data_IF_698945874512
#
_entry.id   IF_698945874512
#
_cell.length_a   1.000
_cell.length_b   1.000
_cell.length_c   1.000
_cell.angle_alpha   90.00
_cell.angle_beta   90.00
_cell.angle_gamma   90.00
#
_symmetry.space_group_name_H-M   'P 1'
#
loop_
_entity.id
_entity.type
_entity.pdbx_description
1 polymer ?
#
# COMPACT_ATOMS: atom_id res chain seq x y z
N UNK A 1 -7.43 -14.80 -16.73
CA UNK A 1 -6.24 -15.63 -16.60
C UNK A 1 -6.11 -16.85 -15.93
N UNK A 2 -7.64 -17.73 -15.14
CA UNK A 2 -7.81 -18.61 -14.85
C UNK A 2 -6.82 -18.37 -13.08
N UNK A 3 -7.12 -17.39 -12.67
CA UNK A 3 -6.12 -17.31 -11.17
C UNK A 3 -4.76 -17.48 -10.93
N UNK A 4 -4.07 -17.84 -12.89
CA UNK A 4 -2.80 -18.09 -12.45
C UNK A 4 -1.66 -16.52 -12.19
N UNK A 5 -1.04 -16.44 -11.57
CA UNK A 5 0.03 -15.81 -10.64
C UNK A 5 0.60 -15.11 -11.54
N UNK A 6 1.32 -16.08 -12.44
CA UNK A 6 2.15 -15.42 -13.54
C UNK A 6 1.67 -14.95 -14.96
N UNK A 7 0.14 -15.06 -14.95
CA UNK A 7 -0.32 -14.97 -16.31
C UNK A 7 -0.37 -13.23 -16.72
N UNK A 8 -0.66 -12.08 -15.28
CA UNK A 8 -0.63 -10.49 -15.90
C UNK A 8 0.16 -10.03 -14.53
N UNK A 9 1.34 -10.08 -14.98
CA UNK A 9 2.39 -9.66 -13.79
C UNK A 9 2.22 -8.20 -14.06
N UNK A 10 2.39 -7.25 -13.01
CA UNK A 10 2.35 -5.94 -13.39
C UNK A 10 3.93 -5.40 -13.60
N UNK A 11 4.32 -4.17 -14.10
CA UNK A 11 5.33 -3.32 -14.10
C UNK A 11 5.21 -2.57 -12.79
N UNK A 12 6.09 -2.11 -12.53
CA UNK A 12 6.62 -0.90 -11.00
C UNK A 12 7.05 0.45 -12.03
N UNK A 13 6.51 1.33 -11.73
CA UNK A 13 6.46 2.51 -12.37
C UNK A 13 8.04 3.26 -11.81
N UNK A 14 8.47 3.90 -12.75
CA UNK A 14 9.66 4.43 -12.58
C UNK A 14 10.23 5.96 -11.34
N UNK A 15 8.58 6.30 -11.83
CA UNK A 15 8.65 7.84 -11.43
C UNK A 15 8.30 7.48 -9.86
N UNK A 16 7.08 6.40 -9.61
CA UNK A 16 6.53 6.54 -8.70
C UNK A 16 6.30 5.05 -8.03
N UNK A 17 7.77 4.88 -7.26
CA UNK A 17 8.32 3.52 -7.20
C UNK A 17 7.40 2.67 -6.16
N UNK A 18 5.61 3.26 -5.83
CA UNK A 18 4.50 2.22 -5.06
C UNK A 18 3.42 2.27 -6.11
N UNK A 19 3.93 2.62 -7.01
CA UNK A 19 3.01 2.22 -8.44
C UNK A 19 2.83 1.02 -9.16
N UNK A 20 2.56 -0.07 -9.57
CA UNK A 20 2.73 -1.02 -10.80
C UNK A 20 1.24 -0.96 -11.69
N UNK A 21 1.24 -1.01 -12.95
CA UNK A 21 0.54 -1.01 -13.54
C UNK A 21 0.84 -2.27 -14.69
N UNK A 22 -0.23 -2.38 -15.41
CA UNK A 22 -0.02 -3.29 -16.47
C UNK A 22 -1.22 -3.26 -17.66
N UNK A 23 -0.79 -3.49 -19.10
CA UNK A 23 -1.92 -4.06 -19.83
C UNK A 23 -1.76 -4.99 -20.02
N UNK A 24 -3.67 -5.65 -20.39
CA UNK A 24 -3.53 -6.92 -20.69
C UNK A 24 -5.20 -6.74 -21.44
N UNK A 25 -4.85 -7.86 -22.63
CA UNK A 25 -5.82 -8.20 -23.26
C UNK A 25 -6.81 -9.09 -23.20
N UNK A 26 -7.38 -9.05 -22.71
CA UNK A 26 -9.57 -9.73 -22.22
C UNK A 26 -10.38 -9.72 -23.18
N UNK A 27 -10.73 -10.90 -23.85
CA UNK A 27 -11.49 -11.15 -24.87
C UNK A 27 -12.94 -11.17 -24.38
N UNK A 28 -13.67 -10.32 -24.24
CA UNK A 28 -15.01 -9.74 -23.73
C UNK A 28 -15.87 -8.71 -24.45
N UNK A 29 -17.44 -8.71 -23.69
CA UNK A 29 -18.02 -7.88 -24.60
C UNK A 29 -18.64 -6.41 -23.59
N UNK A 30 -19.19 -5.83 -23.93
CA UNK A 30 -19.67 -4.55 -23.11
C UNK A 30 -21.09 -5.33 -22.41
N UNK A 31 -20.63 -5.08 -21.25
CA UNK A 31 -21.58 -5.53 -19.94
C UNK A 31 -21.20 -6.55 -19.10
N UNK A 32 -20.02 -7.51 -19.63
CA UNK A 32 -19.64 -8.71 -19.24
C UNK A 32 -18.64 -7.92 -17.88
N UNK A 33 -18.61 -9.13 -16.94
CA UNK A 33 -18.28 -8.93 -15.38
C UNK A 33 -17.02 -9.31 -15.28
N UNK A 34 -15.58 -9.21 -15.58
CA UNK A 34 -14.49 -9.70 -14.94
C UNK A 34 -14.32 -9.79 -13.38
N UNK A 35 -14.11 -10.61 -12.48
CA UNK A 35 -13.70 -11.00 -11.21
C UNK A 35 -12.10 -10.95 -11.27
N UNK A 36 -11.53 -10.22 -9.92
CA UNK A 36 -10.21 -10.10 -10.06
C UNK A 36 -9.19 -10.31 -8.61
N UNK A 37 -8.21 -10.22 -8.42
CA UNK A 37 -7.25 -9.57 -7.44
C UNK A 37 -5.76 -9.72 -7.42
N UNK A 38 -5.04 -8.83 -6.93
CA UNK A 38 -3.45 -7.99 -6.71
C UNK A 38 -3.08 -9.25 -6.14
N UNK A 39 -1.72 -9.71 -6.14
CA UNK A 39 -1.31 -10.78 -5.31
C UNK A 39 0.24 -10.13 -5.35
N UNK A 40 0.67 -10.01 -3.88
CA UNK A 40 2.53 -9.81 -4.26
C UNK A 40 2.95 -10.87 -4.08
N UNK A 41 4.24 -11.10 -4.96
CA UNK A 41 5.25 -12.26 -5.51
C UNK A 41 4.93 -12.93 -5.63
N UNK A 42 3.13 -13.59 -5.94
CA UNK A 42 2.65 -14.51 -6.46
C UNK A 42 2.42 -15.13 -5.35
N UNK A 43 2.56 -14.84 -4.61
CA UNK A 43 2.28 -15.31 -2.88
C UNK A 43 0.67 -15.53 -2.01
N UNK A 44 1.27 -13.75 -1.86
CA UNK A 44 0.20 -12.94 -1.10
C UNK A 44 -1.08 -12.41 -1.75
N UNK A 45 -1.84 -13.18 -1.16
CA UNK A 45 -3.27 -12.24 -2.47
C UNK A 45 -4.16 -11.79 -1.22
N UNK A 46 -4.73 -10.48 -1.79
CA UNK A 46 -5.26 -9.68 -1.23
C UNK A 46 -6.36 -10.04 -0.50
N UNK A 47 -7.21 -9.29 0.76
CA UNK A 47 -8.32 -9.87 1.46
C UNK A 47 -9.99 -9.87 0.53
N UNK A 48 -10.75 -9.94 1.61
CA UNK A 48 -12.01 -9.76 0.95
C UNK A 48 -12.17 -8.22 0.32
N UNK A 49 -12.11 -7.64 -0.71
CA UNK A 49 -11.80 -6.18 -1.09
C UNK A 49 -13.08 -5.63 -2.50
N UNK A 50 -13.86 -6.99 -2.28
CA UNK A 50 -14.83 -6.30 -3.25
C UNK A 50 -16.12 -5.47 -3.06
N UNK A 51 -16.99 -5.21 -3.55
CA UNK A 51 -18.02 -4.51 -3.62
C UNK A 51 -18.51 -5.30 -2.43
N UNK A 52 -19.62 -4.31 -1.59
CA UNK A 52 -20.15 -5.66 -0.80
C UNK A 52 -19.86 -6.18 0.72
N UNK A 53 -18.27 -6.31 0.22
CA UNK A 53 -17.71 -6.92 1.04
C UNK A 53 -17.53 -8.44 0.53
N UNK A 54 -17.34 -8.65 -0.90
CA UNK A 54 -17.32 -9.81 -1.96
C UNK A 54 -15.67 -10.22 -1.79
N UNK A 55 -15.59 -11.20 -1.86
CA UNK A 55 -14.19 -12.04 -2.35
C UNK A 55 -12.95 -10.96 -3.28
N UNK A 56 -13.39 -10.72 -4.11
CA UNK A 56 -13.01 -10.31 -5.46
C UNK A 56 -13.70 -8.82 -5.62
N UNK A 57 -12.34 -8.29 -6.31
CA UNK A 57 -13.12 -7.34 -7.37
C UNK A 57 -13.23 -7.09 -8.56
N UNK A 58 -14.36 -7.04 -8.86
CA UNK A 58 -15.49 -6.74 -9.98
C UNK A 58 -15.26 -5.23 -10.86
N UNK A 59 -14.88 -5.88 -12.08
CA UNK A 59 -14.89 -4.67 -13.28
C UNK A 59 -15.91 -5.03 -14.43
N UNK A 60 -16.66 -4.20 -14.55
CA UNK A 60 -18.10 -4.46 -15.64
C UNK A 60 -17.52 -3.80 -17.05
N UNK A 61 -17.00 -4.41 -17.81
CA UNK A 61 -17.00 -3.61 -19.17
C UNK A 61 -17.58 -3.05 -19.67
N UNK A 62 -17.60 -1.36 -20.00
CA UNK A 62 -18.83 -0.60 -20.90
C UNK A 62 -18.34 -1.11 -22.31
N UNK A 63 -17.40 -1.11 -23.10
CA UNK A 63 -17.13 -1.33 -24.39
C UNK A 63 -16.52 -2.55 -24.45
N UNK A 64 -15.71 -2.80 -26.04
CA UNK A 64 -14.69 -3.58 -26.02
C UNK A 64 -12.97 -2.37 -26.47
N UNK A 65 -13.66 -1.54 -26.51
CA UNK A 65 -12.43 -0.59 -26.59
C UNK A 65 -11.45 -0.73 -25.16
N UNK A 66 -10.35 -0.24 -25.19
CA UNK A 66 -9.36 -0.39 -24.16
C UNK A 66 -9.81 0.69 -22.70
N UNK A 67 -9.70 0.14 -22.11
CA UNK A 67 -10.18 0.93 -20.62
C UNK A 67 -9.39 0.69 -19.41
N UNK A 68 -9.30 1.42 -18.74
CA UNK A 68 -7.97 2.12 -17.77
C UNK A 68 -9.15 1.91 -16.71
N UNK A 69 -8.37 0.50 -15.55
CA UNK A 69 -9.28 0.52 -14.43
C UNK A 69 -8.51 1.66 -13.23
N UNK A 70 -9.16 2.05 -12.37
CA UNK A 70 -8.83 3.18 -11.59
C UNK A 70 -7.73 2.74 -10.57
N UNK A 71 -6.66 3.25 -10.11
CA UNK A 71 -5.68 3.12 -9.17
C UNK A 71 -6.44 2.81 -7.85
N UNK A 72 -5.71 1.91 -7.08
CA UNK A 72 -6.44 1.64 -5.69
C UNK A 72 -5.38 0.82 -5.00
N UNK A 73 -5.48 0.76 -3.32
CA UNK A 73 -4.30 0.08 -2.64
C UNK A 73 -4.75 -1.21 -2.42
N UNK A 74 -3.45 -1.89 -2.30
CA UNK A 74 -3.64 -3.04 -1.85
C UNK A 74 -4.56 -3.57 -0.94
N UNK A 75 -5.36 -4.54 -0.46
CA UNK A 75 -6.23 -4.75 0.12
C UNK A 75 -7.16 -3.30 0.43
N UNK A 76 -7.17 -2.19 -0.17
CA UNK A 76 -8.09 -1.24 0.35
C UNK A 76 -7.24 -0.50 1.50
N UNK A 77 -6.31 -0.48 1.30
CA UNK A 77 -6.01 0.08 2.58
C UNK A 77 -5.60 1.51 2.62
N UNK A 78 -6.57 2.39 2.35
CA UNK A 78 -5.85 3.23 2.63
C UNK A 78 -5.26 4.11 4.42
N UNK A 79 -5.67 3.49 5.55
CA UNK A 79 -5.47 4.09 6.45
C UNK A 79 -4.65 2.71 7.15
N UNK A 80 -3.27 3.14 7.09
CA UNK A 80 -2.26 2.19 8.23
C UNK A 80 -2.36 2.10 9.29
N UNK A 81 -3.49 2.80 9.90
CA UNK A 81 -3.95 2.84 11.58
C UNK A 81 -3.03 3.92 12.47
N UNK A 82 -3.28 4.11 14.01
CA UNK A 82 -2.40 4.96 14.10
C UNK A 82 -1.30 5.02 15.04
N UNK A 83 -0.58 6.21 14.85
CA UNK A 83 0.99 5.96 15.69
C UNK A 83 0.66 5.93 17.04
N UNK A 84 1.21 5.22 18.02
CA UNK A 84 0.92 4.85 19.48
C UNK A 84 1.99 5.49 19.87
N UNK A 85 2.63 6.47 20.87
CA UNK A 85 3.61 6.97 21.18
C UNK A 85 3.73 6.46 22.75
N UNK A 86 4.44 5.99 23.10
CA UNK A 86 5.16 5.70 24.82
C UNK A 86 5.48 6.67 25.33
N UNK A 87 5.68 5.86 26.74
CA UNK A 87 6.48 7.42 27.65
C UNK A 87 8.13 7.72 27.30
N UNK A 88 8.14 8.79 27.11
CA UNK A 88 9.47 9.09 26.74
C UNK A 88 10.25 9.29 28.09
N UNK A 89 11.66 8.32 27.68
CA UNK A 89 12.55 8.47 28.89
C UNK A 89 13.52 8.81 27.93
N UNK A 90 14.16 9.87 28.74
CA UNK A 90 15.59 10.77 28.19
C UNK A 90 15.33 11.72 26.86
N UNK A 91 16.35 11.27 25.97
CA UNK A 91 15.86 11.60 24.40
C UNK A 91 14.93 10.94 23.92
N UNK A 92 14.99 9.21 23.97
CA UNK A 92 13.98 8.25 23.78
C UNK A 92 12.74 8.31 23.97
N UNK A 93 11.86 8.15 22.38
CA UNK A 93 10.54 8.24 22.40
C UNK A 93 10.00 6.66 21.58
N UNK A 94 9.69 5.71 22.64
CA UNK A 94 9.02 4.40 21.88
C UNK A 94 7.79 5.01 21.07
N UNK A 95 7.69 4.28 19.57
CA UNK A 95 6.49 4.34 18.48
C UNK A 95 6.21 2.63 18.31
N UNK A 96 4.61 2.62 18.09
CA UNK A 96 4.18 1.70 17.87
C UNK A 96 3.37 1.68 17.55
N UNK A 97 2.77 0.43 16.23
CA UNK A 97 1.92 0.70 15.23
C UNK A 97 1.06 -0.66 14.79
N UNK A 98 0.28 -1.07 13.66
CA UNK A 98 0.28 -2.16 13.32
C UNK A 98 1.14 -2.59 12.37
N UNK A 99 1.38 -3.86 12.84
CA UNK A 99 2.48 -4.22 11.66
C UNK A 99 1.90 -4.90 10.20
N UNK A 100 3.14 -4.38 8.88
CA UNK A 100 2.70 -5.32 7.78
C UNK A 100 4.05 -4.96 6.95
N UNK A 101 4.47 -6.15 6.16
CA UNK A 101 5.64 -6.42 5.36
C UNK A 101 5.58 -5.67 4.40
N UNK A 102 5.19 -4.43 4.45
CA UNK A 102 5.72 -2.75 3.22
C UNK A 102 5.10 -2.13 4.38
N UNK A 103 4.66 -1.77 5.39
CA UNK A 103 4.75 -1.01 6.35
C UNK A 103 6.30 -0.59 6.85
N UNK A 104 6.40 0.91 7.01
CA UNK A 104 7.75 1.51 7.65
C UNK A 104 7.55 3.25 8.03
N UNK A 105 8.41 3.32 8.79
CA UNK A 105 7.98 4.71 9.49
C UNK A 105 8.86 5.46 8.88
N UNK A 106 8.40 6.66 8.62
CA UNK A 106 9.24 7.98 8.26
C UNK A 106 9.06 9.07 8.86
N UNK A 107 10.28 9.82 9.36
CA UNK A 107 10.21 11.10 10.28
C UNK A 107 10.78 12.43 9.36
N UNK A 108 10.68 13.51 9.84
CA UNK A 108 11.09 14.66 8.94
C UNK A 108 10.60 15.60 10.38
N UNK A 109 11.75 16.90 10.17
CA UNK A 109 11.83 17.86 11.89
C UNK A 109 11.00 19.02 11.29
N UNK A 110 10.71 19.55 10.19
CA UNK A 110 9.51 20.41 9.75
C UNK A 110 8.87 20.01 8.67
N UNK A 111 7.39 20.13 9.48
CA UNK A 111 6.12 20.13 9.14
C UNK A 111 6.24 20.45 7.19
N UNK A 112 6.79 21.86 7.12
CA UNK A 112 6.12 22.44 6.19
C UNK A 112 7.32 22.46 4.88
N UNK A 113 8.80 22.20 5.49
CA UNK A 113 9.63 21.98 4.69
C UNK A 113 10.83 21.28 4.39
N UNK A 114 11.77 20.67 3.82
CA UNK A 114 12.27 19.53 3.90
C UNK A 114 11.31 18.04 3.22
N UNK A 115 12.03 16.54 3.17
CA UNK A 115 11.43 15.66 2.82
C UNK A 115 11.35 14.27 3.60
N UNK A 116 10.34 13.75 3.72
CA UNK A 116 10.42 12.48 4.62
C UNK A 116 11.53 11.35 4.29
N UNK A 117 12.37 11.16 5.48
CA UNK A 117 13.16 10.29 5.60
C UNK A 117 12.52 8.85 6.04
N UNK A 118 13.31 7.80 5.58
CA UNK A 118 13.25 6.18 6.43
C UNK A 118 13.63 6.55 7.84
N UNK A 119 13.04 6.15 8.41
CA UNK A 119 13.69 5.80 9.90
C UNK A 119 14.07 4.53 9.71
N UNK A 120 15.66 4.16 10.00
CA UNK A 120 16.40 2.68 9.98
C UNK A 120 15.88 1.68 10.46
N UNK A 121 15.77 0.38 9.72
CA UNK A 121 15.13 -0.76 10.64
C UNK A 121 13.83 -0.96 10.51
N UNK A 122 13.08 -0.34 10.01
CA UNK A 122 11.47 -0.25 10.36
C UNK A 122 10.44 -0.72 9.42
N UNK A 123 11.04 -1.22 7.95
CA UNK A 123 10.32 -1.79 7.35
C UNK A 123 9.62 -3.24 7.52
N UNK A 124 8.46 -3.22 7.58
CA UNK A 124 8.18 -4.98 8.10
C UNK A 124 7.46 -5.15 9.62
N UNK A 125 7.88 -4.19 10.26
CA UNK A 125 8.27 -3.62 11.39
C UNK A 125 6.50 -3.41 12.31
N UNK A 126 6.28 -3.35 13.69
CA UNK A 126 5.49 -2.66 14.27
C UNK A 126 5.93 -1.97 15.38
N UNK A 127 7.22 -1.43 15.41
CA UNK A 127 7.78 -0.37 16.83
C UNK A 127 9.06 0.18 16.04
N UNK A 128 9.26 1.12 16.86
CA UNK A 128 11.12 1.63 17.06
C UNK A 128 10.74 2.57 18.09
N UNK A 129 12.21 2.96 18.46
CA UNK A 129 12.80 3.87 19.23
C UNK A 129 13.31 4.09 19.08
N UNK A 130 12.78 6.02 18.63
CA UNK A 130 13.62 7.06 18.20
C UNK A 130 14.32 8.08 18.95
N UNK A 131 15.58 8.77 18.76
CA UNK A 131 15.84 9.65 19.07
C UNK A 131 14.93 10.75 19.28
N UNK A 132 14.19 11.52 19.97
CA UNK A 132 13.47 12.95 19.74
C UNK A 132 15.02 14.13 20.40
N UNK A 133 14.90 15.11 19.45
CA UNK A 133 15.64 16.11 19.89
C UNK A 133 14.83 17.46 20.63
N UNK A 134 15.47 18.73 20.77
CA UNK A 134 14.76 18.96 20.67
C UNK A 134 14.04 20.24 20.39
N UNK A 135 13.46 19.78 19.17
CA UNK A 135 12.71 20.41 18.29
C UNK A 135 11.71 19.39 17.96
N UNK A 136 10.70 20.35 17.40
CA UNK A 136 9.41 19.58 16.90
C UNK A 136 10.18 17.95 15.80
N UNK A 137 9.39 17.00 16.10
CA UNK A 137 9.51 15.76 15.14
C UNK A 137 8.07 15.12 14.55
N UNK A 138 8.06 14.93 13.52
CA UNK A 138 6.87 14.44 12.79
C UNK A 138 6.96 13.19 12.39
N UNK A 139 6.33 12.30 12.20
CA UNK A 139 5.67 10.69 11.80
C UNK A 139 5.06 10.64 11.57
N UNK A 140 4.94 9.79 9.77
CA UNK A 140 3.91 8.97 9.19
C UNK A 140 4.31 7.41 8.77
N UNK A 141 3.29 6.86 9.08
CA UNK A 141 3.43 5.17 8.23
C UNK A 141 3.74 5.42 6.77
N UNK A 142 4.45 4.98 5.95
CA UNK A 142 4.60 4.41 4.54
C UNK A 142 3.77 2.83 4.17
N UNK A 143 2.84 2.89 3.75
CA UNK A 143 2.75 1.27 3.36
C UNK A 143 2.20 0.74 2.04
N UNK A 144 1.97 -0.06 0.85
CA UNK A 144 1.68 -0.34 -0.01
C UNK A 144 0.67 0.15 -0.51
#
# INVERSE_FOLDING_TARGET
>A
NNWNTEASVLTRNTTDPNLWTGTFEVNSSAGAVMSFKYVLNGSTWEGNVGPDGAQNRSYTFTSTDPQTLPQVYFNNVDNLGPITLGTISGDQLPLTWTPGPAIRLQTKNDFQTGLWQDVPDTLGQGTATVTVGTGPAYFQLIGP
#
